data_IF_985049134213
#
_entry.id   IF_985049134213
#
_cell.length_a   1.000
_cell.length_b   1.000
_cell.length_c   1.000
_cell.angle_alpha   90.00
_cell.angle_beta   90.00
_cell.angle_gamma   90.00
#
_symmetry.space_group_name_H-M   'P 1'
#
loop_
_entity.id
_entity.type
_entity.pdbx_description
1 polymer ?
#
# COMPACT_ATOMS: atom_id res chain seq x y z
N UNK A 1 6.15 -5.21 -11.54
CA UNK A 1 5.75 -3.92 -10.94
C UNK A 1 6.80 -3.15 -9.83
N UNK A 2 6.95 -1.95 -9.80
CA UNK A 2 8.06 -1.47 -9.21
C UNK A 2 7.10 -0.33 -8.15
N UNK A 3 7.52 -0.22 -6.99
CA UNK A 3 6.70 0.51 -5.87
C UNK A 3 7.41 1.07 -4.72
N UNK A 4 7.04 2.30 -4.17
CA UNK A 4 7.64 2.60 -2.89
C UNK A 4 7.05 2.31 -1.28
N UNK A 5 7.30 1.74 -0.73
CA UNK A 5 7.62 0.86 -0.05
C UNK A 5 7.77 1.80 1.83
N UNK A 6 6.99 3.05 2.44
CA UNK A 6 7.04 3.49 3.34
C UNK A 6 7.95 2.98 4.54
N UNK A 7 8.71 4.00 5.47
CA UNK A 7 9.47 3.30 6.46
C UNK A 7 8.19 2.39 7.69
N UNK A 8 7.27 2.73 7.84
CA UNK A 8 6.47 1.88 8.74
C UNK A 8 5.81 0.84 8.28
N UNK A 9 5.78 0.46 7.32
CA UNK A 9 5.75 -0.69 6.54
C UNK A 9 6.92 -1.56 6.00
N UNK A 10 7.78 -0.40 5.80
CA UNK A 10 9.45 -1.82 5.40
C UNK A 10 9.92 -2.49 6.65
N UNK A 11 9.65 -3.63 6.04
CA UNK A 11 9.92 -4.94 6.74
C UNK A 11 11.51 -5.76 6.15
N UNK A 12 12.32 -6.27 6.60
CA UNK A 12 13.16 -6.86 5.85
C UNK A 12 12.46 -8.12 5.15
N UNK A 13 11.55 -8.75 6.11
CA UNK A 13 10.86 -10.00 5.56
C UNK A 13 9.84 -9.49 4.35
N UNK A 14 9.06 -8.86 4.73
CA UNK A 14 8.14 -7.82 3.80
C UNK A 14 8.89 -7.45 2.37
N UNK A 15 9.75 -7.01 2.14
CA UNK A 15 10.80 -6.66 1.31
C UNK A 15 11.31 -7.19 0.67
N UNK A 16 11.51 -8.62 1.29
CA UNK A 16 12.18 -9.86 0.88
C UNK A 16 11.30 -10.96 -0.17
N UNK A 17 10.15 -10.91 0.51
CA UNK A 17 9.02 -11.21 -0.14
C UNK A 17 8.52 -10.58 -1.50
N UNK A 18 8.44 -9.26 -1.81
CA UNK A 18 7.76 -9.03 -2.40
C UNK A 18 9.19 -8.84 -3.84
N UNK A 19 10.20 -8.70 -3.85
CA UNK A 19 11.30 -8.97 -4.82
C UNK A 19 11.05 -10.44 -4.92
N UNK A 20 11.32 -11.63 -4.14
CA UNK A 20 10.60 -12.76 -4.72
C UNK A 20 9.69 -12.93 -5.05
N UNK A 21 8.29 -12.35 -5.15
CA UNK A 21 7.44 -12.10 -5.82
C UNK A 21 7.47 -11.66 -7.32
N UNK A 22 8.74 -10.88 -7.97
CA UNK A 22 8.67 -9.93 -8.77
C UNK A 22 8.56 -8.54 -8.55
N UNK A 23 8.69 -8.06 -7.66
CA UNK A 23 8.27 -6.82 -7.04
C UNK A 23 9.67 -5.90 -7.19
N UNK A 24 9.93 -4.99 -7.85
CA UNK A 24 11.12 -4.06 -7.23
C UNK A 24 10.32 -2.78 -6.45
N UNK A 25 11.33 -2.96 -5.34
CA UNK A 25 11.14 -1.74 -3.88
C UNK A 25 11.73 -0.89 -3.75
N UNK A 26 11.29 -0.02 -3.81
CA UNK A 26 12.09 1.56 -3.09
C UNK A 26 11.64 1.64 -1.81
N UNK A 27 12.45 1.47 -0.89
CA UNK A 27 12.70 2.23 0.41
C UNK A 27 12.86 3.79 0.46
N UNK A 28 11.78 4.36 1.39
CA UNK A 28 12.30 5.81 2.01
C UNK A 28 12.79 5.36 3.45
N UNK A 29 14.05 6.28 3.37
CA UNK A 29 15.09 6.39 5.15
C UNK A 29 14.45 6.70 6.08
N UNK A 30 14.49 5.58 7.39
CA UNK A 30 14.01 6.19 8.52
C UNK A 30 13.83 7.27 8.93
N UNK A 31 12.57 7.90 9.39
CA UNK A 31 12.29 9.21 9.69
C UNK A 31 11.77 9.64 8.98
N UNK A 32 11.38 9.54 7.03
CA UNK A 32 11.19 9.80 6.14
C UNK A 32 9.69 10.44 6.53
N UNK A 33 9.39 12.12 6.77
CA UNK A 33 8.02 12.42 6.65
C UNK A 33 7.30 11.96 5.30
N UNK A 34 5.56 11.99 6.09
CA UNK A 34 4.90 11.60 4.65
C UNK A 34 4.97 12.37 3.64
N UNK A 35 5.14 13.41 3.81
CA UNK A 35 4.95 14.97 2.93
C UNK A 35 6.25 14.46 1.76
N UNK A 36 7.41 13.71 2.52
CA UNK A 36 8.93 13.29 1.67
C UNK A 36 8.50 12.42 0.87
N UNK A 37 7.88 11.45 1.34
CA UNK A 37 7.51 10.04 1.13
C UNK A 37 6.40 10.62 -0.41
N UNK A 38 5.32 11.55 0.39
CA UNK A 38 4.49 11.72 -1.50
C UNK A 38 5.62 12.23 -2.25
N UNK A 39 6.06 13.42 -2.35
CA UNK A 39 7.20 13.60 -3.32
C UNK A 39 7.84 12.51 -3.53
N UNK A 40 8.53 12.02 -2.89
CA UNK A 40 9.68 10.65 -3.77
C UNK A 40 8.90 9.93 -4.51
N UNK A 41 7.71 9.49 -4.25
CA UNK A 41 6.47 8.99 -5.09
C UNK A 41 6.26 9.37 -6.32
N UNK A 42 5.94 10.61 -6.38
CA UNK A 42 5.60 11.86 -7.51
C UNK A 42 6.71 11.65 -8.50
N UNK A 43 8.04 11.88 -7.82
CA UNK A 43 9.23 11.92 -8.56
C UNK A 43 9.85 10.92 -8.92
N UNK A 44 9.20 9.94 -8.56
CA UNK A 44 9.74 8.48 -9.40
C UNK A 44 8.50 7.97 -9.82
N UNK A 45 7.03 8.46 -9.70
CA UNK A 45 5.83 8.25 -10.68
C UNK A 45 5.64 6.62 -10.08
N UNK A 46 5.93 6.65 -8.73
CA UNK A 46 5.64 5.02 -8.14
C UNK A 46 4.30 5.17 -7.93
N UNK A 47 3.60 4.01 -7.50
CA UNK A 47 2.34 4.14 -6.16
C UNK A 47 3.51 3.59 -5.32
N UNK A 48 2.31 4.12 -3.83
CA UNK A 48 3.05 3.73 -2.65
C UNK A 48 1.96 2.90 -1.91
N UNK A 49 3.10 1.97 -0.98
CA UNK A 49 2.25 0.43 -0.36
C UNK A 49 2.43 0.99 0.79
N UNK A 50 1.77 0.88 1.68
CA UNK A 50 1.52 1.48 2.98
C UNK A 50 0.75 1.02 3.91
N UNK A 51 0.81 0.61 5.37
CA UNK A 51 -0.41 0.72 6.53
C UNK A 51 -0.18 1.50 7.35
N UNK A 52 0.71 2.60 7.04
CA UNK A 52 0.24 4.23 7.52
C UNK A 52 -1.31 5.14 6.58
N UNK A 53 -2.29 4.09 6.65
CA UNK A 53 -3.61 4.76 6.72
C UNK A 53 -4.25 5.18 8.02
N UNK A 54 -3.76 5.56 9.08
CA UNK A 54 -4.57 5.79 10.38
C UNK A 54 -4.79 4.86 11.41
N UNK A 55 -4.81 5.23 12.71
CA UNK A 55 -6.01 3.75 13.12
C UNK A 55 -7.47 3.66 13.49
N UNK A 56 -7.85 5.12 13.01
CA UNK A 56 -8.87 5.41 12.51
C UNK A 56 -9.57 6.07 11.14
N UNK A 57 -8.57 5.28 10.46
CA UNK A 57 -8.38 5.44 8.60
C UNK A 57 -8.24 6.91 8.51
N UNK A 58 -9.51 7.44 7.87
CA UNK A 58 -9.17 8.96 7.26
C UNK A 58 -8.80 10.03 8.18
N UNK A 59 -9.50 9.32 9.92
CA UNK A 59 -9.87 10.07 11.10
C UNK A 59 -8.32 10.65 11.66
N UNK A 60 -7.33 9.58 11.00
CA UNK A 60 -5.85 9.90 11.86
C UNK A 60 -5.08 11.10 10.78
N UNK A 61 -4.95 12.36 11.61
CA UNK A 61 -4.48 13.52 10.89
C UNK A 61 -3.13 13.21 10.75
N UNK A 62 -2.45 12.53 11.08
CA UNK A 62 -0.67 12.30 10.85
C UNK A 62 -0.91 11.02 9.90
N UNK A 63 -1.84 10.54 9.31
CA UNK A 63 -1.19 9.58 8.49
C UNK A 63 -1.47 9.76 6.78
N UNK A 64 -0.85 8.90 5.87
CA UNK A 64 -0.65 8.97 4.81
C UNK A 64 -1.92 9.17 3.96
N UNK A 65 -3.42 8.84 4.85
CA UNK A 65 -4.40 8.73 4.50
C UNK A 65 -5.29 10.61 4.42
N UNK A 66 -4.54 11.66 5.62
CA UNK A 66 -4.51 13.03 5.02
C UNK A 66 -4.39 13.29 4.10
N UNK A 67 -3.05 12.92 3.67
CA UNK A 67 -2.03 13.65 2.70
C UNK A 67 -3.15 13.30 1.21
N UNK A 68 -3.49 12.32 1.24
CA UNK A 68 -4.41 11.55 -0.12
C UNK A 68 -5.64 12.52 -0.13
N UNK A 69 -6.34 12.78 1.13
CA UNK A 69 -7.72 13.24 1.21
C UNK A 69 -7.28 14.89 1.18
N UNK A 70 -5.94 15.77 1.16
CA UNK A 70 -5.81 16.69 1.50
C UNK A 70 -5.56 17.20 -0.16
N UNK A 71 -5.57 15.99 -1.39
CA UNK A 71 -5.55 16.25 -2.31
C UNK A 71 -3.74 16.32 -3.20
N UNK A 72 -3.30 15.84 -2.25
CA UNK A 72 -1.47 15.96 -2.59
C UNK A 72 -1.79 14.70 -3.89
N UNK A 73 -0.60 15.21 -5.30
CA UNK A 73 -0.83 14.47 -6.55
C UNK A 73 -0.06 13.16 -6.00
N UNK A 74 -0.58 12.17 -6.82
CA UNK A 74 0.31 10.48 -6.02
C UNK A 74 -0.19 9.84 -7.59
N UNK A 75 0.29 8.69 -7.42
CA UNK A 75 0.47 7.35 -8.68
C UNK A 75 -0.39 6.50 -7.72
N UNK A 76 -0.82 6.62 -7.04
CA UNK A 76 -1.78 5.59 -6.28
C UNK A 76 -1.09 5.19 -4.62
N UNK A 77 -2.34 5.25 -3.86
CA UNK A 77 -1.52 4.97 -2.99
C UNK A 77 -2.53 3.66 -2.28
N UNK A 78 -1.83 2.27 -1.92
CA UNK A 78 -2.48 0.84 -2.09
C UNK A 78 -1.90 1.06 -0.18
N UNK A 79 -2.99 0.82 0.62
CA UNK A 79 -3.14 0.63 2.13
C UNK A 79 -3.60 -0.57 2.33
N UNK A 80 -2.91 -0.94 3.22
CA UNK A 80 -3.24 -2.09 4.17
C UNK A 80 -3.80 -1.40 5.69
N UNK A 81 -4.89 -2.48 5.29
CA UNK A 81 -6.18 -2.49 6.65
C UNK A 81 -5.58 -3.55 7.59
N UNK A 82 -6.03 -3.10 8.89
CA UNK A 82 -6.11 -4.19 10.07
C UNK A 82 -7.02 -4.94 9.29
N UNK A 83 -7.09 -6.41 9.89
CA UNK A 83 -8.43 -6.98 10.01
C UNK A 83 -9.45 -7.07 10.83
N UNK A 84 -9.01 -7.15 12.17
CA UNK A 84 -9.84 -6.72 13.26
C UNK A 84 -8.54 -5.55 14.37
N UNK A 85 -9.08 -5.03 15.35
CA UNK A 85 -8.27 -4.13 16.06
C UNK A 85 -7.14 -5.20 16.59
N UNK A 86 -7.20 -5.82 16.94
CA UNK A 86 -5.40 -6.85 17.10
C UNK A 86 -4.95 -7.40 16.00
N UNK A 87 -5.18 -7.60 14.55
CA UNK A 87 -4.37 -8.48 13.46
C UNK A 87 -4.26 -7.98 12.48
N UNK A 88 -2.83 -7.62 11.66
CA UNK A 88 -2.46 -6.86 11.10
C UNK A 88 -2.21 -7.98 9.46
N UNK A 89 -2.77 -7.56 8.25
CA UNK A 89 -2.32 -8.81 7.19
C UNK A 89 -0.75 -9.56 7.71
N UNK A 90 -0.82 -11.14 6.91
CA UNK A 90 0.72 -11.43 7.13
C UNK A 90 1.88 -10.86 5.88
N UNK A 91 2.99 -11.38 5.76
CA UNK A 91 3.59 -10.48 4.69
C UNK A 91 2.85 -11.38 3.13
N UNK A 92 2.61 -12.52 3.64
CA UNK A 92 2.02 -13.51 2.72
C UNK A 92 0.95 -13.19 2.24
N UNK A 93 -0.15 -12.68 2.80
CA UNK A 93 -1.62 -12.23 2.07
C UNK A 93 -1.04 -11.36 1.92
N UNK A 94 -0.73 -10.20 1.97
CA UNK A 94 -0.32 -9.12 1.43
C UNK A 94 0.41 -9.19 0.07
N UNK A 95 1.28 -10.04 -0.06
CA UNK A 95 2.15 -10.27 -1.37
C UNK A 95 0.90 -10.71 -2.21
N UNK A 96 0.21 -12.06 -1.77
CA UNK A 96 -0.86 -12.42 -2.20
C UNK A 96 -1.86 -11.33 -3.05
N UNK A 97 -2.87 -10.59 -2.10
CA UNK A 97 -3.62 -9.64 -2.45
C UNK A 97 -3.01 -8.45 -3.24
N UNK A 98 -1.38 -8.13 -3.41
CA UNK A 98 -0.85 -7.72 -4.30
C UNK A 98 -0.89 -7.88 -5.57
N UNK A 99 -0.46 -9.33 -5.62
CA UNK A 99 -0.84 -10.17 -6.90
C UNK A 99 -1.95 -10.12 -7.67
N UNK A 100 -3.59 -10.13 -6.82
CA UNK A 100 -4.41 -9.85 -7.05
C UNK A 100 -5.05 -8.56 -7.97
N UNK A 101 -4.34 -7.67 -7.00
CA UNK A 101 -4.43 -6.39 -7.44
C UNK A 101 -3.84 -6.07 -8.88
N UNK A 102 -3.07 -6.50 -8.85
CA UNK A 102 -1.71 -6.16 -10.33
C UNK A 102 -2.66 -7.21 -11.55
N UNK A 103 -3.14 -8.05 -11.01
CA UNK A 103 -3.35 -9.18 -12.46
C UNK A 103 -4.73 -8.42 -12.88
N UNK A 104 -5.56 -7.74 -11.68
CA UNK A 104 -6.77 -6.99 -12.18
C UNK A 104 -6.63 -5.84 -13.21
N UNK A 105 -5.47 -5.22 -12.43
CA UNK A 105 -5.19 -3.70 -13.06
C UNK A 105 -4.67 -4.21 -14.59
N UNK A 106 -3.77 -5.45 -14.82
CA UNK A 106 -3.36 -5.91 -15.97
C UNK A 106 -4.62 -6.25 -17.24
N UNK A 107 -5.40 -6.91 -16.60
CA UNK A 107 -7.05 -7.12 -17.29
C UNK A 107 -7.88 -5.82 -17.60
N UNK A 108 -7.83 -5.05 -16.81
CA UNK A 108 -8.67 -3.62 -16.96
C UNK A 108 -8.14 -2.58 -16.32
N UNK A 109 -7.28 -2.25 -16.98
CA UNK A 109 -6.81 -1.04 -16.92
C UNK A 109 -7.35 0.05 -16.18
N UNK A 110 -6.73 1.27 -14.80
CA UNK A 110 -7.77 1.67 -13.89
C UNK A 110 -8.80 1.71 -13.09
N UNK A 111 -8.86 0.15 -12.85
CA UNK A 111 -9.57 -0.74 -11.94
C UNK A 111 -9.08 -0.70 -10.38
N UNK A 112 -8.48 -0.77 -10.78
CA UNK A 112 -7.63 -1.40 -9.19
C UNK A 112 -6.59 -0.52 -8.65
N UNK A 113 -5.88 0.35 -9.50
CA UNK A 113 -4.88 1.15 -9.34
C UNK A 113 -4.80 2.25 -10.03
N UNK A 114 -5.37 3.56 -9.77
CA UNK A 114 -5.12 4.80 -10.36
C UNK A 114 -4.49 6.05 -9.89
N UNK A 115 -4.34 7.02 -10.58
CA UNK A 115 -3.92 8.41 -10.13
C UNK A 115 -4.30 8.82 -8.85
N UNK A 116 -3.68 9.26 -7.40
CA UNK A 116 -4.68 10.50 -7.19
C UNK A 116 -5.86 9.71 -6.11
N UNK A 117 -5.75 8.50 -6.13
CA UNK A 117 -6.94 7.31 -5.41
C UNK A 117 -5.92 6.51 -4.37
N UNK A 118 -7.06 6.09 -3.37
CA UNK A 118 -6.55 5.03 -2.33
C UNK A 118 -6.95 4.16 -2.62
N UNK A 119 -6.48 2.52 -2.98
CA UNK A 119 -7.04 1.38 -2.85
C UNK A 119 -6.41 1.04 -1.77
N UNK A 120 -7.80 0.38 -1.55
CA UNK A 120 -7.63 -0.65 -0.29
C UNK A 120 -7.26 -2.47 -0.68
N UNK A 121 -5.84 -2.52 -0.06
CA UNK A 121 -5.15 -4.04 -0.12
C UNK A 121 -5.74 -5.19 0.45
N UNK A 122 -6.67 -4.74 1.07
CA UNK A 122 -7.69 -6.09 1.97
C UNK A 122 -8.96 -6.60 0.84
N UNK A 123 -9.37 -5.58 -0.29
CA UNK A 123 -10.35 -6.05 -0.91
C UNK A 123 -10.07 -7.15 -2.20
N UNK A 124 -8.41 -7.30 -2.21
CA UNK A 124 -8.08 -7.98 -2.84
C UNK A 124 -7.75 -9.43 -2.40
N UNK A 125 -7.71 -9.65 -0.97
CA UNK A 125 -7.81 -10.89 -0.18
C UNK A 125 -8.53 -11.73 -0.82
N UNK A 126 -8.11 -12.99 -0.98
CA UNK A 126 -8.98 -14.42 -1.46
C UNK A 126 -10.25 -14.32 -0.67
N UNK A 127 -11.40 -14.93 -1.03
CA UNK A 127 -12.71 -14.89 -0.39
C UNK A 127 -12.23 -15.71 0.84
N UNK A 128 -11.53 -16.56 0.65
CA UNK A 128 -11.43 -17.83 1.55
C UNK A 128 -10.99 -17.30 3.64
N UNK A 129 -9.80 -16.29 2.71
CA UNK A 129 -9.10 -15.45 4.13
C UNK A 129 -9.65 -14.04 4.59
N UNK A 130 -10.42 -13.80 3.18
CA UNK A 130 -11.11 -12.19 3.78
C UNK A 130 -12.57 -12.99 4.75
N UNK A 131 -12.71 -14.18 4.38
CA UNK A 131 -13.57 -14.53 5.48
C UNK A 131 -13.91 -15.63 6.74
N UNK A 132 -12.51 -15.91 6.79
CA UNK A 132 -12.12 -16.20 8.29
C UNK A 132 -11.68 -15.42 9.40
N UNK A 133 -12.35 -15.65 10.29
CA UNK A 133 -12.49 -14.28 11.98
C UNK A 133 -10.81 -14.85 11.54
#
# INVERSE_FOLDING_TARGET
MKLLLDEDTASATLSARLMAAGYEVVQVPAGTVDAEVFAAAQRLALPILTANVGRKGRRDPQGLYRLALERVPHHGVIGIFRLDPTHWLSDRMIVKALNRLVAQEQAQPGTALRDNDITRLNDFLPSSAARSP
#
